data_IF_053377952909
#
_entry.id   IF_053377952909
#
_cell.length_a   1.000
_cell.length_b   1.000
_cell.length_c   1.000
_cell.angle_alpha   90.00
_cell.angle_beta   90.00
_cell.angle_gamma   90.00
#
_symmetry.space_group_name_H-M   'P 1'
#
loop_
_entity.id
_entity.type
_entity.pdbx_description
1 polymer ?
#
# COMPACT_ATOMS: atom_id res chain seq x y z
N UNK A 1 -6.75 -8.54 1.61
CA UNK A 1 -6.00 -7.38 1.83
C UNK A 1 -5.34 -7.39 3.46
N UNK A 2 -6.13 -7.36 4.35
CA UNK A 2 -5.51 -7.51 5.52
C UNK A 2 -4.39 -8.34 5.12
N UNK A 3 -4.61 -9.43 5.35
CA UNK A 3 -3.53 -10.57 4.99
C UNK A 3 -1.95 -10.68 4.82
N UNK A 4 -2.16 -9.65 3.07
CA UNK A 4 -0.90 -9.18 2.65
C UNK A 4 -0.46 -8.07 2.74
N UNK A 5 -1.45 -7.02 2.74
CA UNK A 5 -1.05 -5.81 2.75
C UNK A 5 -2.00 -5.04 4.33
N UNK A 6 -1.88 -5.86 5.01
CA UNK A 6 -1.82 -4.85 6.70
C UNK A 6 -0.84 -4.63 7.03
N UNK A 7 -0.75 -4.43 8.55
CA UNK A 7 0.53 -3.64 8.99
C UNK A 7 1.49 -4.16 8.81
N UNK A 8 1.90 -5.47 9.26
CA UNK A 8 3.05 -6.16 8.92
C UNK A 8 2.98 -7.25 7.54
N UNK A 9 3.87 -6.48 6.40
CA UNK A 9 3.91 -7.39 5.33
C UNK A 9 5.14 -8.56 5.01
N UNK A 10 5.11 -9.87 3.88
CA UNK A 10 5.69 -10.39 3.78
C UNK A 10 5.95 -10.56 2.47
N UNK A 11 6.73 -10.67 1.47
CA UNK A 11 7.00 -11.03 -0.26
C UNK A 11 5.55 -12.33 -0.08
N UNK A 12 5.39 -13.40 0.51
CA UNK A 12 4.75 -14.65 0.24
C UNK A 12 3.44 -14.06 0.56
N UNK A 13 2.92 -13.05 1.23
CA UNK A 13 1.77 -12.49 1.68
C UNK A 13 1.23 -11.72 0.73
N UNK A 14 2.16 -11.04 0.82
CA UNK A 14 1.72 -9.48 -0.40
C UNK A 14 1.57 -10.20 -1.72
N UNK A 15 2.23 -11.44 -2.37
CA UNK A 15 2.07 -11.86 -3.78
C UNK A 15 0.99 -12.51 -3.82
N UNK A 16 0.75 -13.83 -2.88
CA UNK A 16 -0.75 -14.30 -2.68
C UNK A 16 -1.92 -13.44 -2.40
N UNK A 17 -2.09 -12.08 -1.98
CA UNK A 17 -2.98 -11.00 -2.26
C UNK A 17 -3.01 -10.55 -3.63
N UNK A 18 -2.09 -10.81 -4.24
CA UNK A 18 -1.90 -9.89 -5.80
C UNK A 18 -2.65 -11.18 -6.15
N UNK A 19 -1.98 -12.44 -6.44
CA UNK A 19 -2.82 -13.36 -7.28
C UNK A 19 -4.22 -13.86 -6.79
N UNK A 20 -4.56 -13.64 -5.16
CA UNK A 20 -6.05 -13.81 -5.46
C UNK A 20 -6.86 -12.22 -5.87
N UNK A 21 -6.21 -11.49 -5.92
CA UNK A 21 -7.13 -10.07 -6.56
C UNK A 21 -7.36 -10.08 -8.14
N UNK A 22 -6.29 -10.66 -8.50
CA UNK A 22 -6.57 -11.06 -10.22
C UNK A 22 -7.68 -11.71 -10.15
N UNK A 23 -7.44 -13.41 -9.71
CA UNK A 23 -8.69 -14.06 -9.30
C UNK A 23 -10.07 -13.36 -9.06
N UNK A 24 -10.05 -12.53 -8.47
CA UNK A 24 -11.93 -11.82 -8.00
C UNK A 24 -12.05 -10.84 -9.13
N UNK A 25 -10.86 -10.34 -10.03
CA UNK A 25 -11.16 -9.43 -11.48
C UNK A 25 -11.28 -10.36 -12.21
N UNK A 26 -11.34 -11.70 -12.31
CA UNK A 26 -11.76 -12.82 -13.25
C UNK A 26 -13.17 -12.40 -12.88
N UNK A 27 -13.32 -13.06 -11.40
CA UNK A 27 -14.75 -13.21 -10.87
C UNK A 27 -15.90 -12.64 -11.53
N UNK A 28 -15.48 -11.18 -11.08
CA UNK A 28 -15.97 -9.92 -11.46
C UNK A 28 -16.82 -9.75 -12.64
N UNK A 29 -15.88 -10.10 -13.97
CA UNK A 29 -16.57 -9.98 -15.43
C UNK A 29 -18.03 -10.61 -15.40
N UNK A 30 -18.31 -11.76 -14.43
CA UNK A 30 -19.14 -12.18 -14.41
C UNK A 30 -20.38 -11.90 -13.07
N UNK A 31 -19.97 -11.22 -12.81
CA UNK A 31 -20.83 -10.85 -11.90
C UNK A 31 -22.46 -10.57 -12.33
N UNK A 32 -23.64 -10.44 -12.14
CA UNK A 32 -24.89 -10.28 -12.51
C UNK A 32 -25.82 -9.40 -11.70
N UNK A 33 -26.16 -8.12 -11.95
CA UNK A 33 -26.93 -7.03 -11.34
C UNK A 33 -28.38 -7.69 -11.27
N UNK A 34 -29.45 -8.50 -10.51
CA UNK A 34 -30.25 -9.26 -10.25
C UNK A 34 -31.91 -8.06 -9.93
N UNK A 35 -31.16 -6.98 -8.96
CA UNK A 35 -32.17 -5.83 -9.15
C UNK A 35 -32.69 -5.38 -10.33
N UNK A 36 -33.44 -5.06 -10.92
CA UNK A 36 -33.48 -4.57 -12.30
C UNK A 36 -34.56 -3.07 -12.25
N UNK A 37 -35.16 -2.83 -10.85
CA UNK A 37 -35.53 -1.55 -10.23
C UNK A 37 -34.72 -0.04 -11.11
N UNK A 38 -35.39 0.63 -11.58
CA UNK A 38 -34.44 2.22 -11.97
C UNK A 38 -34.25 3.02 -11.00
N UNK A 39 -35.15 3.01 -9.73
CA UNK A 39 -35.23 3.62 -9.01
C UNK A 39 -34.68 2.69 -7.67
N UNK A 40 -33.32 4.04 -7.32
CA UNK A 40 -32.70 3.56 -5.86
C UNK A 40 -31.88 1.91 -5.93
N UNK A 41 -31.45 1.83 -7.28
CA UNK A 41 -30.55 0.31 -7.36
C UNK A 41 -29.78 -0.15 -6.24
N UNK A 42 -29.47 -0.14 -5.33
CA UNK A 42 -28.08 -0.45 -4.61
C UNK A 42 -27.60 -1.62 -5.11
N UNK A 43 -28.43 -2.24 -5.74
CA UNK A 43 -27.56 -3.63 -6.15
C UNK A 43 -26.67 -3.24 -7.47
N UNK A 44 -26.77 -2.37 -8.40
CA UNK A 44 -26.20 -1.93 -9.41
C UNK A 44 -24.99 -0.89 -8.69
N UNK A 45 -25.63 -0.24 -7.42
CA UNK A 45 -24.00 0.64 -7.31
C UNK A 45 -23.27 -0.07 -6.50
N UNK A 46 -23.57 -1.04 -5.39
CA UNK A 46 -22.35 -1.72 -5.27
C UNK A 46 -21.54 -2.73 -5.96
N UNK A 47 -22.41 -2.83 -7.19
CA UNK A 47 -21.44 -3.52 -8.35
C UNK A 47 -20.96 -2.73 -9.20
N UNK A 48 -20.82 -1.49 -9.25
CA UNK A 48 -19.63 -0.54 -9.57
C UNK A 48 -18.66 -0.27 -8.60
N UNK A 49 -19.26 0.24 -7.25
CA UNK A 49 -18.09 0.25 -6.39
C UNK A 49 -16.92 -0.91 -5.94
N UNK A 50 -17.24 -1.72 -6.40
CA UNK A 50 -17.00 -2.96 -6.05
C UNK A 50 -15.70 -3.05 -6.96
N UNK A 51 -16.16 -3.03 -7.99
CA UNK A 51 -15.18 -3.18 -9.39
C UNK A 51 -14.12 -1.76 -9.50
N UNK A 52 -14.42 -0.72 -8.77
CA UNK A 52 -13.42 0.44 -8.45
C UNK A 52 -12.29 -0.23 -7.07
N UNK A 53 -13.35 -0.93 -6.17
CA UNK A 53 -12.31 -1.37 -4.96
C UNK A 53 -11.37 -2.44 -5.09
N UNK A 54 -11.71 -3.03 -6.32
CA UNK A 54 -10.87 -4.18 -6.80
C UNK A 54 -10.19 -3.29 -7.42
N UNK A 55 -9.62 -2.37 -8.00
CA UNK A 55 -8.84 -1.77 -8.88
C UNK A 55 -7.75 -0.84 -8.03
N UNK A 56 -8.56 -0.54 -7.24
CA UNK A 56 -7.63 0.37 -6.05
C UNK A 56 -6.89 -0.56 -4.99
N UNK A 57 -7.46 -2.04 -4.86
CA UNK A 57 -6.56 -2.51 -4.04
C UNK A 57 -5.66 -3.44 -4.64
N UNK A 58 -5.84 -3.81 -5.96
CA UNK A 58 -4.78 -4.14 -7.21
C UNK A 58 -3.27 -3.21 -7.17
N UNK A 59 -3.83 -1.62 -7.19
CA UNK A 59 -2.44 -0.57 -7.34
C UNK A 59 -1.96 -1.30 -5.89
N UNK A 60 -2.87 -0.66 -4.56
CA UNK A 60 -2.29 -0.78 -3.71
C UNK A 60 -0.87 -2.06 -3.11
N UNK A 61 -1.54 -3.46 -3.51
CA UNK A 61 -0.86 -4.70 -3.51
C UNK A 61 0.21 -4.68 -4.75
N UNK A 62 0.11 -4.09 -5.65
CA UNK A 62 1.55 -4.09 -6.52
C UNK A 62 2.81 -2.86 -5.91
N UNK A 63 2.06 -1.65 -5.54
CA UNK A 63 2.63 -0.81 -5.11
C UNK A 63 3.31 -1.43 -3.46
N UNK A 64 3.11 -2.13 -3.01
CA UNK A 64 3.25 -2.70 -1.57
C UNK A 64 4.69 -3.44 -1.87
N UNK A 65 4.58 -4.33 -2.69
CA UNK A 65 5.40 -5.53 -3.60
C UNK A 65 6.50 -5.05 -3.87
N UNK A 66 6.25 -3.92 -4.24
CA UNK A 66 7.56 -3.13 -5.44
C UNK A 66 8.12 -1.99 -4.25
N UNK A 67 7.59 -1.64 -3.18
CA UNK A 67 8.64 -1.27 -2.63
C UNK A 67 9.57 -1.42 -1.15
N UNK A 68 10.53 -2.36 -0.98
CA UNK A 68 11.64 -2.77 -0.89
C UNK A 68 12.32 -1.99 0.51
N UNK A 69 11.48 -1.55 1.19
CA UNK A 69 11.60 -0.64 2.78
C UNK A 69 10.61 -0.63 3.31
N UNK A 70 10.55 -0.28 4.55
CA UNK A 70 10.17 -0.17 5.72
C UNK A 70 9.92 1.85 5.93
N UNK A 71 8.57 1.73 6.04
CA UNK A 71 8.71 3.50 5.94
C UNK A 71 6.96 4.21 6.86
N UNK A 72 7.08 4.22 7.73
CA UNK A 72 5.68 4.64 7.98
C UNK A 72 5.01 3.72 8.79
N UNK A 73 3.49 3.21 7.94
CA UNK A 73 2.28 2.75 8.19
C UNK A 73 3.09 1.20 7.14
N UNK A 74 4.12 1.20 6.69
CA UNK A 74 4.40 0.24 5.59
C UNK A 74 5.64 -0.52 6.25
N UNK A 75 5.55 -1.36 7.22
CA UNK A 75 6.46 -2.26 7.75
C UNK A 75 6.83 -3.17 6.97
N UNK A 76 7.74 -3.93 6.58
CA UNK A 76 7.84 -5.28 5.80
C UNK A 76 8.67 -5.94 6.70
N UNK A 77 8.71 -7.18 6.77
CA UNK A 77 9.32 -8.43 7.53
C UNK A 77 10.74 -8.70 6.87
N UNK A 78 10.33 -9.28 5.62
CA UNK A 78 11.63 -9.59 5.04
C UNK A 78 13.22 -9.26 4.66
N UNK A 79 13.91 -9.93 4.92
CA UNK A 79 15.54 -9.01 4.71
C UNK A 79 16.20 -8.09 3.63
N UNK A 80 17.04 -7.15 4.22
CA UNK A 80 16.66 -6.19 3.96
C UNK A 80 15.82 -5.00 3.52
N UNK A 81 14.63 -5.22 4.06
CA UNK A 81 13.79 -4.46 4.17
C UNK A 81 13.30 -3.85 5.18
N UNK A 82 13.47 -4.20 6.19
CA UNK A 82 12.98 -3.73 7.80
C UNK A 82 13.21 -2.61 7.92
N UNK A 83 14.28 -1.46 7.57
CA UNK A 83 14.44 -0.40 7.70
C UNK A 83 14.20 0.42 6.75
N UNK A 84 14.25 1.94 7.21
CA UNK A 84 14.03 3.05 6.11
C UNK A 84 14.87 3.21 5.01
N UNK A 85 14.67 2.86 3.77
CA UNK A 85 16.16 2.83 2.87
C UNK A 85 15.97 4.55 1.92
N UNK A 86 16.38 5.55 2.12
CA UNK A 86 16.65 6.63 1.66
C UNK A 86 17.22 7.34 0.66
N UNK A 87 18.05 5.69 0.16
CA UNK A 87 19.14 6.37 -0.88
C UNK A 87 18.01 5.55 -2.17
N UNK A 88 17.48 4.50 -2.32
CA UNK A 88 16.56 3.69 -2.94
C UNK A 88 14.99 4.07 -3.05
N UNK A 89 14.63 4.91 -1.61
CA UNK A 89 12.81 4.71 -1.86
C UNK A 89 12.90 6.09 -0.90
N UNK A 90 13.67 7.23 -1.39
CA UNK A 90 13.29 8.46 -0.82
C UNK A 90 12.16 9.34 -2.29
N UNK A 91 11.45 8.80 -2.62
CA UNK A 91 10.44 8.50 -3.41
C UNK A 91 8.56 8.59 -3.18
N UNK A 92 8.09 9.41 -3.95
CA UNK A 92 6.54 8.46 -3.81
C UNK A 92 6.47 7.61 -5.19
N UNK A 93 5.42 6.57 -4.45
CA UNK A 93 4.75 5.55 -5.71
C UNK A 93 3.79 6.02 -6.03
N UNK A 94 3.56 6.34 -7.44
CA UNK A 94 2.34 6.69 -8.18
C UNK A 94 2.12 5.53 -9.29
N UNK A 95 0.90 4.86 -8.59
CA UNK A 95 0.12 3.30 -9.37
C UNK A 95 -0.50 4.33 -10.16
N UNK A 96 -0.63 3.56 -11.98
CA UNK A 96 -1.49 4.11 -12.78
C UNK A 96 -2.46 2.62 -13.12
N UNK A 97 -3.73 3.11 -13.28
CA UNK A 97 -4.42 1.21 -14.10
C UNK A 97 -4.39 2.02 -15.26
N UNK A 98 -3.77 0.80 -16.34
CA UNK A 98 -4.49 0.89 -17.56
C UNK A 98 -5.19 0.44 -18.34
N UNK A 99 -5.46 0.64 -19.51
CA UNK A 99 -6.80 0.28 -19.92
C UNK A 99 -7.34 -1.01 -20.09
N UNK A 100 -6.08 -2.16 -19.81
CA UNK A 100 -5.89 -3.05 -20.36
C UNK A 100 -6.07 -4.16 -18.92
N UNK A 101 -6.38 -3.13 -17.88
CA UNK A 101 -6.64 -3.84 -16.09
C UNK A 101 -4.88 -4.10 -15.70
N UNK A 102 -3.65 -3.95 -16.45
CA UNK A 102 -2.64 -3.87 -15.79
C UNK A 102 -2.41 -2.79 -14.68
N UNK A 103 -1.31 -3.02 -13.68
CA UNK A 103 -1.22 -1.72 -13.07
C UNK A 103 0.47 -1.51 -13.05
N UNK A 104 0.73 0.24 -13.60
CA UNK A 104 1.67 0.55 -13.90
C UNK A 104 2.38 0.93 -12.64
N UNK A 105 3.79 1.17 -12.34
CA UNK A 105 4.35 1.43 -10.99
C UNK A 105 5.26 2.99 -11.79
N UNK A 106 5.37 4.47 -11.36
CA UNK A 106 6.02 5.31 -11.79
C UNK A 106 6.41 5.71 -9.88
N UNK A 107 7.67 6.47 -10.04
CA UNK A 107 8.19 6.92 -9.12
C UNK A 107 8.12 8.66 -9.60
N UNK A 108 7.77 9.64 -7.94
CA UNK A 108 7.81 10.84 -7.96
C UNK A 108 8.74 10.98 -6.73
N UNK A 109 9.76 12.29 -7.24
CA UNK A 109 10.80 12.48 -6.49
C UNK A 109 10.03 13.38 -5.38
N UNK A 110 10.79 12.93 -3.66
CA UNK A 110 10.05 14.30 -2.82
C UNK A 110 10.82 15.27 -2.85
N UNK A 111 9.81 16.27 -2.63
CA UNK A 111 10.25 17.79 -2.66
C UNK A 111 10.90 18.32 -1.33
N UNK A 112 12.08 18.26 -0.85
CA UNK A 112 12.76 18.08 0.84
C UNK A 112 12.05 19.65 0.41
N UNK A 113 12.22 20.42 1.63
CA UNK A 113 11.58 21.78 1.81
C UNK A 113 13.07 22.12 3.11
N UNK A 114 12.72 22.40 4.56
CA UNK A 114 13.01 23.50 5.44
C UNK A 114 13.78 22.20 6.23
N UNK A 115 13.77 20.69 6.30
CA UNK A 115 14.13 19.65 6.87
C UNK A 115 14.79 18.57 6.65
N UNK A 116 15.99 18.61 6.68
CA UNK A 116 16.72 17.17 5.94
C UNK A 116 15.80 15.83 6.52
N UNK A 117 15.72 14.90 5.58
CA UNK A 117 15.21 13.15 6.13
C UNK A 117 16.27 13.03 7.05
N UNK A 118 15.70 12.79 8.67
CA UNK A 118 16.11 12.43 9.47
C UNK A 118 15.11 11.26 10.26
N UNK A 119 16.49 10.11 10.77
CA UNK A 119 15.47 8.66 11.47
C UNK A 119 14.42 9.42 12.41
N UNK A 120 13.22 8.88 12.09
CA UNK A 120 11.79 9.04 12.91
C UNK A 120 11.76 8.54 14.05
N UNK A 121 12.07 9.06 15.47
CA UNK A 121 12.29 8.47 16.49
C UNK A 121 10.79 8.41 17.38
N UNK A 122 10.04 7.61 18.00
CA UNK A 122 8.64 7.44 18.32
C UNK A 122 8.86 6.25 19.65
N UNK A 123 7.78 6.60 20.08
CA UNK A 123 7.75 5.82 21.86
C UNK A 123 8.86 5.74 22.26
N UNK A 124 9.25 3.96 22.87
CA UNK A 124 10.25 3.95 23.82
C UNK A 124 11.47 4.22 23.21
N UNK A 125 11.90 4.57 21.85
CA UNK A 125 13.46 4.83 21.13
C UNK A 125 13.40 6.56 21.62
N UNK A 126 12.15 7.30 21.54
CA UNK A 126 12.36 8.33 21.80
C UNK A 126 12.28 8.96 23.28
N UNK A 127 11.87 8.17 24.14
CA UNK A 127 12.06 8.42 25.86
C UNK A 127 13.48 7.97 25.91
N UNK A 128 13.98 6.69 25.34
CA UNK A 128 15.65 6.10 25.51
C UNK A 128 16.49 7.39 24.78
N UNK A 129 16.02 7.83 24.04
CA UNK A 129 17.28 9.08 23.32
C UNK A 129 17.42 10.39 23.98
N UNK A 130 16.01 11.22 24.45
CA UNK A 130 15.95 11.78 25.17
C UNK A 130 16.95 11.62 26.80
N UNK A 131 16.65 10.07 27.59
CA UNK A 131 17.31 9.99 29.08
C UNK A 131 18.81 9.74 28.41
N UNK A 132 19.26 9.40 27.30
CA UNK A 132 21.10 9.69 26.74
C UNK A 132 21.52 11.45 26.46
N UNK A 133 20.60 12.36 26.12
CA UNK A 133 20.48 13.56 26.27
C UNK A 133 20.78 14.01 27.84
N UNK A 134 19.83 14.29 28.01
CA UNK A 134 20.18 14.42 29.56
C UNK A 134 20.59 13.99 30.75
N UNK A 135 21.53 12.54 30.33
CA UNK A 135 22.80 12.32 30.96
C UNK A 135 23.74 12.51 30.83
N UNK A 136 24.04 13.02 28.99
CA UNK A 136 24.98 13.40 29.42
C UNK A 136 25.50 15.22 28.95
N UNK A 137 24.47 15.93 29.55
CA UNK A 137 24.87 17.11 29.97
C UNK A 137 25.08 17.35 31.30
#
# INVERSE_FOLDING_TARGET
>A
MEEGCGIYRTPELMQKTIDKLAELQERFKRVRITDNSSVFNTDLLYTIELGHGLNVAECMAHSAIARKESRGAHQRLDEGCTERDDVNFLKHTLAFRDADGTTRLEYGEVKITSLPPAKRVYGAEAEAAEKKETANG
#
